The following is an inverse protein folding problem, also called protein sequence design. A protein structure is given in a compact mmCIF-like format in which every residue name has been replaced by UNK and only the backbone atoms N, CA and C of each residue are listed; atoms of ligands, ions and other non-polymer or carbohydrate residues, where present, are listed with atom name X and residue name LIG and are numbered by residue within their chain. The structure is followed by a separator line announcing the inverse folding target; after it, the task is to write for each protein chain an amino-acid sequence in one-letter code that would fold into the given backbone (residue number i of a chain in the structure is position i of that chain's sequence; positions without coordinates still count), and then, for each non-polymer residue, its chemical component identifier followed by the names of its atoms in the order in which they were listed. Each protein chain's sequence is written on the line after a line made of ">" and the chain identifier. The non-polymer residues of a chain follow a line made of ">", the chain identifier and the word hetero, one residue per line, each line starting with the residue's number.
data_IF_240661315225
#
_entry.id   IF_240661315225
#
_cell.length_a   1.000
_cell.length_b   1.000
_cell.length_c   1.000
_cell.angle_alpha   90.00
_cell.angle_beta   90.00
_cell.angle_gamma   90.00
#
_symmetry.space_group_name_H-M   'P 1'
#
loop_
_entity.id
_entity.type
_entity.pdbx_description
1 polymer ?
#
# COMPACT_ATOMS: atom_id res chain seq x y z
N UNK A 1 -18.25 -25.09 4.20
CA UNK A 1 -17.00 -25.00 3.51
C UNK A 1 -16.97 -24.86 1.88
N UNK A 2 -16.22 -24.75 1.74
CA UNK A 2 -16.42 -24.58 0.46
C UNK A 2 -16.14 -25.90 -0.35
N UNK A 3 -17.26 -25.32 -1.38
CA UNK A 3 -17.73 -26.43 -2.59
C UNK A 3 -16.70 -26.68 -3.29
N UNK A 4 -16.56 -28.24 -3.74
CA UNK A 4 -15.19 -28.39 -4.76
C UNK A 4 -14.92 -27.46 -5.75
N UNK A 5 -16.10 -27.35 -6.70
CA UNK A 5 -16.05 -26.17 -7.87
C UNK A 5 -15.92 -24.86 -7.62
N UNK A 6 -15.39 -24.47 -6.58
CA UNK A 6 -15.35 -23.21 -5.90
C UNK A 6 -13.64 -22.98 -5.93
N UNK A 7 -12.61 -23.91 -5.78
CA UNK A 7 -11.43 -24.27 -5.93
C UNK A 7 -11.11 -24.25 -7.58
N UNK A 8 -11.96 -24.50 -8.29
CA UNK A 8 -11.21 -23.46 -9.95
C UNK A 8 -11.13 -22.18 -10.29
N UNK A 9 -12.06 -21.29 -9.11
CA UNK A 9 -11.67 -20.08 -9.50
C UNK A 9 -10.69 -19.51 -8.98
N UNK A 10 -9.66 -19.32 -10.22
CA UNK A 10 -8.25 -18.86 -10.12
C UNK A 10 -8.11 -17.19 -10.10
N UNK A 11 -8.20 -16.81 -9.30
CA UNK A 11 -8.08 -15.13 -8.90
C UNK A 11 -7.13 -14.78 -8.02
N UNK A 12 -6.48 -13.63 -8.83
CA UNK A 12 -5.44 -13.18 -8.13
C UNK A 12 -5.03 -11.81 -8.13
N UNK A 13 -5.76 -11.56 -6.78
CA UNK A 13 -6.25 -10.08 -6.12
C UNK A 13 -4.97 -9.28 -6.16
N UNK A 14 -4.79 -8.00 -6.31
CA UNK A 14 -3.82 -7.25 -5.92
C UNK A 14 -4.18 -6.73 -4.94
N UNK A 15 -3.74 -5.47 -4.21
CA UNK A 15 -4.10 -4.63 -3.04
C UNK A 15 -5.53 -4.29 -3.00
N UNK A 16 -5.44 -3.45 -4.13
CA UNK A 16 -7.08 -3.08 -4.45
C UNK A 16 -8.21 -3.67 -4.58
N UNK A 17 -7.95 -5.16 -4.79
CA UNK A 17 -9.54 -6.10 -5.90
C UNK A 17 -9.47 -7.02 -3.96
N UNK A 18 -8.60 -7.46 -3.78
CA UNK A 18 -9.02 -8.36 -1.99
C UNK A 18 -9.83 -7.66 -1.40
N UNK A 19 -10.06 -6.43 -1.07
CA UNK A 19 -11.16 -6.33 -0.29
C UNK A 19 -12.82 -6.39 -1.22
N UNK A 20 -12.46 -6.13 -2.30
CA UNK A 20 -13.80 -6.46 -2.95
C UNK A 20 -14.20 -7.93 -3.53
N UNK A 21 -13.27 -8.16 -3.86
CA UNK A 21 -13.36 -9.68 -4.05
C UNK A 21 -13.49 -10.43 -2.71
N UNK A 22 -13.13 -10.07 -1.52
CA UNK A 22 -14.12 -11.03 -0.16
C UNK A 22 -15.29 -10.38 0.21
N UNK A 23 -15.70 -9.44 -0.36
CA UNK A 23 -16.82 -8.69 -0.10
C UNK A 23 -18.08 -9.41 -0.94
N UNK A 24 -17.54 -9.20 -2.46
CA UNK A 24 -18.08 -10.42 -3.38
C UNK A 24 -18.92 -11.65 -2.91
N UNK A 25 -17.55 -12.11 -2.64
CA UNK A 25 -17.55 -13.39 -2.91
C UNK A 25 -18.66 -13.77 -1.27
N UNK A 26 -18.67 -13.16 -0.29
CA UNK A 26 -19.65 -13.15 1.05
C UNK A 26 -21.06 -13.05 0.54
N UNK A 27 -21.14 -12.16 -0.63
CA UNK A 27 -22.12 -11.33 -1.17
C UNK A 27 -22.96 -12.77 -1.39
N UNK A 28 -22.10 -12.98 -3.09
CA UNK A 28 -22.56 -14.44 -3.24
C UNK A 28 -22.99 -15.47 -2.68
N UNK A 29 -22.36 -15.51 -1.70
CA UNK A 29 -22.96 -16.65 -0.82
C UNK A 29 -23.62 -16.73 0.61
N UNK A 30 -24.16 -15.64 0.35
CA UNK A 30 -25.14 -14.83 1.51
C UNK A 30 -26.54 -14.75 0.75
N UNK A 31 -26.37 -14.45 -0.39
CA UNK A 31 -27.39 -14.26 -1.58
C UNK A 31 -27.64 -12.55 -1.25
N UNK A 32 -26.63 -12.07 -0.71
CA UNK A 32 -26.64 -10.65 -0.27
C UNK A 32 -26.21 -9.90 -1.65
N UNK A 33 -26.88 -8.01 -1.70
CA UNK A 33 -26.95 -7.29 -2.87
C UNK A 33 -25.41 -7.17 -2.98
N UNK A 34 -24.94 -6.90 -3.89
CA UNK A 34 -23.43 -6.07 -4.27
C UNK A 34 -23.70 -5.80 -5.31
N UNK A 35 -22.46 -4.45 -5.04
CA UNK A 35 -22.19 -3.30 -6.68
C UNK A 35 -20.96 -2.57 -5.83
N UNK A 36 -20.06 -1.92 -6.72
CA UNK A 36 -18.89 -1.61 -6.82
C UNK A 36 -19.04 -0.32 -8.00
N UNK A 37 -18.24 1.10 -7.07
CA UNK A 37 -18.04 1.96 -8.01
C UNK A 37 -16.54 2.08 -8.88
N UNK A 38 -16.86 2.29 -10.25
CA UNK A 38 -15.26 2.93 -10.67
C UNK A 38 -15.30 4.07 -10.86
N UNK A 39 -14.15 4.19 -9.87
CA UNK A 39 -13.32 5.82 -9.52
C UNK A 39 -11.97 6.31 -10.66
N UNK A 40 -11.93 7.58 -10.32
CA UNK A 40 -10.85 8.15 -11.16
C UNK A 40 -10.02 7.83 -9.75
N UNK A 41 -8.37 8.31 -10.59
CA UNK A 41 -6.85 8.26 -8.99
C UNK A 41 -7.19 8.90 -8.39
N UNK A 42 -7.53 10.47 -9.02
CA UNK A 42 -7.46 11.46 -8.97
C UNK A 42 -6.62 12.62 -9.21
N UNK A 43 -6.09 13.54 -8.49
CA UNK A 43 -5.17 14.27 -9.18
C UNK A 43 -4.96 16.05 -9.10
N UNK A 44 -4.31 16.99 -9.56
CA UNK A 44 -4.19 18.26 -9.47
C UNK A 44 -4.50 18.76 -7.63
N UNK A 45 -4.74 17.69 -6.69
CA UNK A 45 -4.82 18.40 -5.43
C UNK A 45 -5.93 18.10 -5.08
N UNK A 46 -6.30 17.07 -6.15
CA UNK A 46 -7.98 16.58 -5.64
C UNK A 46 -8.13 15.02 -5.48
N UNK A 47 -8.73 14.73 -4.48
CA UNK A 47 -9.12 13.37 -4.21
C UNK A 47 -10.06 12.57 -5.18
N UNK A 48 -9.84 11.47 -5.05
CA UNK A 48 -10.59 10.57 -6.51
C UNK A 48 -11.82 10.85 -6.03
N UNK A 49 -12.44 10.53 -7.19
CA UNK A 49 -14.38 10.32 -7.60
C UNK A 49 -14.62 9.51 -8.22
N UNK A 50 -15.89 8.45 -7.94
CA UNK A 50 -16.22 7.28 -8.47
C UNK A 50 -17.81 7.78 -9.55
N UNK A 51 -18.01 8.59 -10.21
CA UNK A 51 -19.13 8.59 -10.78
C UNK A 51 -20.05 7.89 -11.62
N UNK A 52 -19.16 6.32 -11.34
CA UNK A 52 -19.75 5.27 -12.08
C UNK A 52 -20.09 4.52 -11.18
N UNK A 53 -21.49 3.75 -11.14
CA UNK A 53 -21.74 2.89 -9.83
C UNK A 53 -22.31 1.72 -10.22
N UNK A 54 -21.76 0.98 -10.57
CA UNK A 54 -22.37 -1.10 -11.27
C UNK A 54 -22.91 -1.81 -9.89
N UNK A 55 -23.88 -2.62 -10.59
CA UNK A 55 -24.17 -3.62 -9.58
C UNK A 55 -24.58 -4.98 -9.94
N UNK A 56 -25.09 -5.70 -9.35
CA UNK A 56 -25.98 -7.29 -9.42
C UNK A 56 -26.70 -7.22 -10.61
N UNK A 57 -27.79 -5.92 -10.48
CA UNK A 57 -28.74 -5.39 -11.52
C UNK A 57 -28.28 -5.02 -12.59
N UNK A 58 -27.62 -4.17 -12.86
CA UNK A 58 -27.25 -3.25 -14.03
C UNK A 58 -25.48 -3.58 -13.84
N UNK A 59 -25.06 -4.56 -14.92
CA UNK A 59 -24.14 -4.47 -15.11
C UNK A 59 -23.51 -3.19 -16.15
N UNK A 60 -22.00 -3.33 -15.72
CA UNK A 60 -20.99 -2.77 -16.30
C UNK A 60 -21.14 -2.80 -18.14
N UNK A 61 -21.27 -1.94 -18.94
CA UNK A 61 -21.08 -2.36 -20.28
C UNK A 61 -19.90 -2.53 -20.50
N UNK A 62 -19.63 -3.61 -21.96
CA UNK A 62 -18.36 -4.22 -21.97
C UNK A 62 -17.25 -2.90 -22.66
N UNK A 63 -15.96 -3.07 -22.22
CA UNK A 63 -14.97 -1.81 -22.70
C UNK A 63 -15.22 -2.06 -24.29
N UNK A 64 -15.12 -1.46 -24.92
CA UNK A 64 -14.66 -1.18 -26.13
C UNK A 64 -13.36 -1.75 -25.94
N UNK A 65 -12.94 -2.68 -27.14
CA UNK A 65 -11.23 -3.06 -27.51
C UNK A 65 -10.32 -2.17 -27.50
N UNK A 66 -8.86 -2.10 -26.73
CA UNK A 66 -8.19 -0.79 -26.71
C UNK A 66 -7.89 -0.37 -28.45
N UNK A 67 -8.01 -1.46 -29.53
CA UNK A 67 -7.57 -1.36 -30.45
C UNK A 67 -8.74 -1.02 -31.36
N UNK A 68 -10.32 -0.92 -30.80
CA UNK A 68 -11.09 0.35 -31.74
C UNK A 68 -11.08 1.39 -31.07
N UNK A 69 -10.60 1.73 -30.01
CA UNK A 69 -10.15 3.20 -29.53
C UNK A 69 -9.68 4.14 -30.04
N UNK A 70 -8.53 3.37 -30.76
CA UNK A 70 -7.31 3.68 -31.53
C UNK A 70 -8.07 4.41 -33.18
N UNK A 71 -8.99 3.63 -33.44
CA UNK A 71 -9.53 3.79 -34.68
C UNK A 71 -11.05 4.63 -34.88
N UNK A 72 -11.53 4.89 -33.61
CA UNK A 72 -12.77 6.34 -33.27
C UNK A 72 -11.97 7.52 -33.24
N UNK A 73 -10.69 7.46 -32.62
CA UNK A 73 -10.02 9.01 -32.59
C UNK A 73 -9.43 9.74 -33.74
N UNK A 74 -9.86 9.10 -35.02
CA UNK A 74 -9.48 9.28 -36.30
C UNK A 74 -10.26 10.52 -37.17
N UNK A 75 -9.91 11.39 -37.07
CA UNK A 75 -10.87 12.24 -37.45
C UNK A 75 -10.65 13.86 -37.49
N UNK A 76 -10.03 14.43 -37.17
CA UNK A 76 -10.13 15.98 -37.74
C UNK A 76 -8.51 16.78 -38.50
N UNK A 77 -9.35 17.16 -39.53
CA UNK A 77 -8.48 17.23 -40.29
C UNK A 77 -7.95 18.80 -39.87
N UNK A 78 -6.11 18.80 -39.89
CA UNK A 78 -5.28 19.63 -39.11
C UNK A 78 -5.68 20.69 -40.45
N UNK A 79 -5.87 22.01 -40.28
CA UNK A 79 -5.75 22.92 -41.82
C UNK A 79 -4.57 23.59 -41.71
N UNK A 80 -3.57 22.95 -41.14
CA UNK A 80 -1.90 23.63 -41.71
C UNK A 80 -1.38 22.28 -42.41
N UNK A 81 -1.82 21.81 -43.40
CA UNK A 81 -1.05 20.52 -44.17
C UNK A 81 -1.22 21.16 -45.64
N UNK A 82 -1.53 22.23 -46.23
CA UNK A 82 -1.17 23.01 -47.75
C UNK A 82 -0.24 23.93 -47.68
N UNK A 83 1.42 23.56 -47.91
CA UNK A 83 2.25 24.16 -48.29
C UNK A 83 3.93 23.48 -48.46
N UNK A 84 3.93 23.03 -49.76
CA UNK A 84 5.21 22.03 -49.85
C UNK A 84 5.11 20.41 -50.19
N UNK A 85 4.73 20.84 -51.37
CA UNK A 85 4.17 18.82 -52.21
C UNK A 85 6.06 18.82 -52.49
N UNK A 86 6.25 17.23 -52.68
CA UNK A 86 6.69 15.98 -53.53
C UNK A 86 6.34 15.24 -53.23
N UNK A 87 6.53 14.04 -53.94
CA UNK A 87 5.78 12.60 -53.86
C UNK A 87 7.02 11.86 -53.42
N UNK A 88 7.06 10.82 -52.82
CA UNK A 88 7.48 9.90 -52.92
C UNK A 88 6.55 8.48 -52.40
N UNK A 89 7.05 7.61 -53.44
CA UNK A 89 6.49 5.70 -53.69
C UNK A 89 6.03 5.35 -52.33
N UNK A 90 5.34 4.72 -52.95
CA UNK A 90 4.42 3.76 -52.43
C UNK A 90 4.91 2.48 -52.52
N UNK A 91 5.13 1.89 -50.98
CA UNK A 91 5.26 0.54 -50.83
C UNK A 91 3.96 -0.12 -50.89
N UNK A 92 3.97 -1.26 -51.69
CA UNK A 92 3.01 -2.31 -52.04
C UNK A 92 2.35 -2.89 -50.55
N UNK A 93 1.71 -2.86 -49.62
CA UNK A 93 1.64 -3.43 -48.22
C UNK A 93 0.48 -5.05 -48.76
N UNK A 94 1.03 -5.64 -48.67
CA UNK A 94 0.58 -7.07 -48.39
C UNK A 94 -1.13 -7.31 -47.19
N UNK A 95 -1.68 -7.68 -47.80
CA UNK A 95 -3.14 -8.26 -47.08
C UNK A 95 -2.51 -8.58 -45.69
N UNK A 96 -2.54 -7.88 -44.52
CA UNK A 96 -2.48 -8.69 -43.21
C UNK A 96 -3.80 -9.55 -42.67
N UNK A 97 -3.95 -11.05 -42.98
CA UNK A 97 -5.15 -11.54 -42.38
C UNK A 97 -5.48 -11.58 -41.09
N UNK A 98 -6.34 -10.55 -40.86
CA UNK A 98 -6.73 -10.37 -39.55
C UNK A 98 -7.58 -12.04 -38.48
N UNK A 99 -6.63 -12.21 -38.08
CA UNK A 99 -7.11 -13.82 -37.27
C UNK A 99 -7.77 -13.16 -36.59
N UNK A 100 -9.66 -13.53 -36.86
CA UNK A 100 -10.36 -13.29 -36.03
C UNK A 100 -10.47 -13.98 -34.68
N UNK A 101 -10.42 -13.64 -33.56
CA UNK A 101 -10.19 -13.78 -32.18
C UNK A 101 -11.14 -14.47 -31.61
N UNK A 102 -11.55 -16.09 -31.96
CA UNK A 102 -12.92 -16.72 -31.61
C UNK A 102 -13.62 -15.82 -30.12
N UNK A 103 -14.60 -15.51 -29.89
CA UNK A 103 -15.00 -14.50 -29.00
C UNK A 103 -15.11 -15.51 -27.75
N UNK A 104 -14.45 -15.06 -26.79
CA UNK A 104 -14.24 -15.96 -25.47
C UNK A 104 -15.36 -16.94 -25.72
N UNK A 105 -16.00 -18.05 -24.97
CA UNK A 105 -16.98 -18.61 -24.53
C UNK A 105 -17.47 -18.16 -23.25
N UNK A 106 -19.12 -18.10 -23.35
CA UNK A 106 -19.43 -17.61 -21.99
C UNK A 106 -19.68 -18.46 -21.08
N UNK A 107 -18.90 -18.24 -20.09
CA UNK A 107 -18.99 -18.86 -18.86
C UNK A 107 -20.04 -19.62 -18.67
N UNK A 108 -20.20 -21.00 -18.39
CA UNK A 108 -20.91 -22.27 -17.48
C UNK A 108 -21.60 -22.20 -16.74
N UNK A 109 -22.21 -22.18 -15.87
CA UNK A 109 -22.65 -22.27 -14.25
C UNK A 109 -22.30 -21.30 -13.36
N UNK A 110 -23.03 -21.46 -11.90
CA UNK A 110 -22.88 -20.27 -10.98
C UNK A 110 -21.66 -19.76 -10.55
N UNK A 111 -20.53 -20.45 -10.33
CA UNK A 111 -19.00 -20.24 -10.40
C UNK A 111 -18.20 -19.77 -11.52
N UNK A 112 -18.45 -19.95 -12.72
CA UNK A 112 -17.95 -19.44 -13.75
C UNK A 112 -18.40 -18.12 -14.00
N UNK A 113 -19.31 -18.02 -13.90
CA UNK A 113 -20.35 -16.66 -14.14
C UNK A 113 -19.95 -15.31 -12.85
N UNK A 114 -19.51 -16.26 -11.99
CA UNK A 114 -19.13 -15.32 -10.75
C UNK A 114 -17.41 -15.17 -11.01
N UNK A 115 -16.91 -15.68 -11.40
CA UNK A 115 -15.41 -16.00 -11.35
C UNK A 115 -14.97 -14.70 -12.42
N UNK A 116 -15.69 -14.76 -13.62
CA UNK A 116 -15.68 -13.71 -14.66
C UNK A 116 -16.57 -12.60 -14.23
N UNK A 117 -17.42 -12.50 -13.13
CA UNK A 117 -17.42 -10.73 -12.50
C UNK A 117 -16.54 -10.34 -11.67
N UNK A 118 -15.86 -11.44 -10.79
CA UNK A 118 -14.87 -11.42 -10.19
C UNK A 118 -13.57 -10.45 -11.44
N UNK A 119 -13.12 -10.75 -12.03
CA UNK A 119 -12.50 -10.08 -13.09
C UNK A 119 -13.00 -8.82 -13.90
N UNK A 120 -13.83 -8.56 -14.28
CA UNK A 120 -14.32 -7.45 -14.14
C UNK A 120 -14.59 -6.02 -13.57
N UNK A 121 -14.80 -6.55 -12.12
CA UNK A 121 -14.48 -5.66 -10.73
C UNK A 121 -13.10 -5.57 -10.81
N UNK A 122 -11.80 -6.56 -10.73
CA UNK A 122 -10.95 -6.17 -10.95
C UNK A 122 -9.88 -4.97 -11.44
N UNK A 123 -10.64 -5.37 -13.01
CA UNK A 123 -10.57 -4.09 -13.87
C UNK A 123 -10.70 -3.00 -13.94
N UNK A 124 -12.53 -2.82 -12.50
CA UNK A 124 -13.00 -1.79 -12.85
C UNK A 124 -12.24 -0.71 -11.16
N UNK A 125 -11.87 -1.69 -10.10
CA UNK A 125 -10.97 -0.75 -9.26
C UNK A 125 -10.08 -0.60 -9.34
N UNK A 126 -9.29 0.48 -8.41
CA UNK A 126 -7.83 0.70 -7.54
C UNK A 126 -7.39 1.14 -6.28
N UNK A 127 -6.80 1.45 -5.38
CA UNK A 127 -6.67 2.00 -4.65
C UNK A 127 -7.29 3.04 -4.59
N UNK A 128 -7.51 3.77 -5.19
CA UNK A 128 -7.69 4.96 -5.00
C UNK A 128 -9.38 5.27 -4.68
N UNK A 129 -10.09 3.75 -4.94
CA UNK A 129 -11.94 3.91 -4.84
C UNK A 129 -12.20 4.11 -3.25
N UNK A 130 -10.84 3.30 -2.35
CA UNK A 130 -10.91 3.24 -0.78
C UNK A 130 -10.69 4.98 -0.18
N UNK A 131 -9.51 5.75 -1.08
CA UNK A 131 -9.13 7.25 -0.87
C UNK A 131 -10.11 8.30 -1.39
N UNK A 132 -11.33 8.46 -1.93
CA UNK A 132 -12.09 9.41 -2.07
C UNK A 132 -12.45 10.18 -0.66
N UNK A 133 -12.98 11.60 -0.76
CA UNK A 133 -13.37 12.38 0.22
C UNK A 133 -14.14 12.02 1.13
N UNK A 134 -13.61 12.06 2.65
CA UNK A 134 -14.46 11.61 3.95
C UNK A 134 -15.92 11.75 3.83
N UNK A 135 -16.43 13.41 3.25
CA UNK A 135 -17.49 13.26 2.91
C UNK A 135 -18.35 12.86 1.76
N UNK A 136 -17.76 12.08 1.00
CA UNK A 136 -18.41 11.71 -0.19
C UNK A 136 -19.27 10.62 -0.34
N UNK A 137 -20.45 10.60 -0.23
CA UNK A 137 -21.36 9.69 -0.68
C UNK A 137 -21.64 8.88 -1.49
N UNK A 138 -21.18 9.36 -2.81
CA UNK A 138 -21.22 8.41 -3.96
C UNK A 138 -19.88 7.25 -4.09
N UNK A 139 -19.72 6.70 -2.69
CA UNK A 139 -18.42 5.97 -3.23
C UNK A 139 -18.36 4.78 -2.52
N UNK A 140 -17.65 3.76 -2.47
CA UNK A 140 -17.87 2.44 -2.10
C UNK A 140 -17.77 2.05 -0.52
N UNK A 141 -16.89 2.72 -0.36
CA UNK A 141 -16.45 3.25 1.70
C UNK A 141 -17.11 4.22 2.22
N UNK A 142 -16.69 4.19 3.36
CA UNK A 142 -17.56 5.31 4.43
C UNK A 142 -16.25 5.14 5.24
N UNK A 143 -15.83 6.41 6.08
CA UNK A 143 -14.87 6.40 7.11
C UNK A 143 -15.49 5.89 8.55
N UNK A 144 -14.69 5.30 9.15
CA UNK A 144 -15.39 4.85 10.67
C UNK A 144 -14.71 5.47 12.10
N UNK A 145 -15.05 5.85 12.83
CA UNK A 145 -14.16 5.67 14.38
C UNK A 145 -13.33 5.35 14.29
N UNK A 146 -12.55 5.26 15.54
CA UNK A 146 -10.73 4.41 15.74
C UNK A 146 -11.33 4.07 17.26
N UNK A 147 -12.37 3.04 16.72
CA UNK A 147 -12.92 2.25 17.74
C UNK A 147 -12.51 0.61 18.03
N UNK A 148 -13.04 0.24 19.20
CA UNK A 148 -12.85 -1.47 19.09
C UNK A 148 -14.10 -1.91 18.34
N UNK A 149 -15.17 -1.29 18.32
CA UNK A 149 -16.09 -2.04 17.69
C UNK A 149 -15.99 -1.58 16.32
N UNK A 150 -15.20 -0.88 15.76
CA UNK A 150 -14.86 -0.31 14.18
C UNK A 150 -13.67 -1.13 13.83
N UNK A 151 -12.62 -1.42 14.85
CA UNK A 151 -11.61 -2.41 14.33
C UNK A 151 -11.37 -3.72 14.67
N UNK A 152 -12.06 -3.79 13.33
CA UNK A 152 -12.45 -5.44 13.36
C UNK A 152 -12.43 -6.62 12.19
N UNK A 153 -12.27 -7.67 12.06
CA UNK A 153 -12.48 -8.16 10.78
C UNK A 153 -13.40 -7.58 9.81
N UNK A 154 -13.23 -7.18 8.70
CA UNK A 154 -14.03 -7.07 7.11
C UNK A 154 -13.40 -5.44 7.31
N UNK A 155 -13.28 -4.93 8.03
CA UNK A 155 -12.70 -3.30 8.33
C UNK A 155 -11.35 -2.93 7.26
N UNK A 156 -12.09 -2.14 6.42
CA UNK A 156 -10.37 -1.90 5.28
C UNK A 156 -10.00 -0.72 5.92
N UNK A 157 -7.91 -0.57 6.24
CA UNK A 157 -7.37 0.00 6.06
C UNK A 157 -6.63 0.80 4.59
N UNK A 158 -7.18 2.12 4.05
CA UNK A 158 -6.93 2.80 3.09
C UNK A 158 -5.48 3.59 3.49
N UNK A 159 -4.40 3.20 3.22
CA UNK A 159 -2.80 3.50 2.95
C UNK A 159 -2.99 5.30 1.69
N UNK A 160 -2.68 6.22 2.47
CA UNK A 160 -2.81 7.11 1.71
C UNK A 160 -1.46 7.27 0.47
N UNK A 161 -0.85 6.07 0.03
CA UNK A 161 0.24 5.69 -1.15
C UNK A 161 -0.39 4.66 -1.75
N UNK A 162 -1.56 3.91 -1.89
CA UNK A 162 -1.87 2.97 -2.29
C UNK A 162 -2.23 1.32 -2.04
N UNK A 163 -2.31 1.51 -0.64
CA UNK A 163 -1.98 0.09 -0.34
C UNK A 163 -4.11 -0.02 0.47
N UNK A 164 -4.37 -1.10 -0.24
CA UNK A 164 -5.62 -1.72 0.91
C UNK A 164 -5.35 -2.81 1.81
N UNK A 165 -5.46 -2.66 3.01
CA UNK A 165 -5.22 -3.85 3.99
C UNK A 165 -7.04 -4.05 4.65
N UNK A 166 -7.13 -5.91 4.52
CA UNK A 166 -8.49 -5.44 5.22
C UNK A 166 -7.95 -6.38 6.66
N UNK A 167 -8.29 -5.72 7.99
CA UNK A 167 -8.29 -6.13 9.15
C UNK A 167 -9.12 -7.94 9.23
N UNK A 168 -8.24 -8.91 10.11
CA UNK A 168 -8.49 -10.24 9.15
C UNK A 168 -8.51 -10.77 10.78
N UNK A 169 -8.17 -10.12 11.82
CA UNK A 169 -8.06 -10.96 13.06
C UNK A 169 -7.52 -9.91 13.98
N UNK A 170 -8.39 -9.28 15.32
CA UNK A 170 -7.83 -8.76 16.34
C UNK A 170 -7.67 -9.46 17.49
N UNK A 171 -6.70 -9.87 17.93
CA UNK A 171 -6.13 -10.37 19.02
C UNK A 171 -6.01 -9.61 20.27
N UNK A 172 -7.12 -9.56 21.22
CA UNK A 172 -7.10 -8.39 22.75
C UNK A 172 -5.56 -8.91 23.46
N UNK A 173 -5.19 -7.66 24.10
CA UNK A 173 -4.37 -7.36 24.87
C UNK A 173 -4.84 -8.41 25.99
N UNK A 174 -3.12 -9.07 26.64
CA UNK A 174 -3.28 -9.81 27.87
C UNK A 174 -2.50 -8.82 28.78
N UNK A 175 -2.39 -9.65 30.25
CA UNK A 175 -2.01 -8.80 30.75
C UNK A 175 -0.11 -8.64 30.47
N UNK A 176 0.50 -9.25 30.04
CA UNK A 176 1.77 -9.98 29.84
C UNK A 176 1.89 -8.78 27.97
N UNK A 177 0.99 -9.52 27.44
CA UNK A 177 1.42 -8.83 25.90
C UNK A 177 0.29 -7.90 25.06
N UNK A 178 1.29 -6.65 24.38
CA UNK A 178 0.33 -6.04 23.86
C UNK A 178 -0.99 -6.52 22.96
N UNK A 179 -1.43 -5.72 22.77
CA UNK A 179 -2.95 -6.50 21.65
C UNK A 179 -2.58 -6.23 20.23
N UNK A 180 -2.91 -7.01 19.53
CA UNK A 180 -2.65 -7.29 17.82
C UNK A 180 -3.58 -6.92 17.02
N UNK A 181 -3.56 -6.18 16.24
CA UNK A 181 -4.27 -5.67 14.60
C UNK A 181 -3.55 -6.55 13.57
N UNK A 182 -3.97 -7.44 13.65
CA UNK A 182 -3.64 -8.42 11.87
C UNK A 182 -4.50 -8.00 10.58
N UNK A 183 -3.76 -8.08 9.52
CA UNK A 183 -4.78 -7.27 8.21
C UNK A 183 -4.14 -8.37 6.82
N UNK A 184 -4.56 -8.58 5.70
CA UNK A 184 -4.10 -9.19 4.78
C UNK A 184 -4.17 -7.93 3.81
N UNK A 185 -3.13 -8.46 3.02
CA UNK A 185 -2.90 -7.56 1.63
C UNK A 185 -2.54 -8.41 0.42
N UNK A 186 -3.46 -8.03 -0.64
CA UNK A 186 -3.12 -8.71 -1.95
C UNK A 186 -1.71 -7.89 -2.23
N UNK A 187 -1.02 -8.80 -3.20
CA UNK A 187 0.41 -8.15 -3.84
C UNK A 187 0.32 -8.50 -5.10
N UNK A 188 1.16 -7.77 -6.05
CA UNK A 188 0.82 -7.83 -7.34
C UNK A 188 0.87 -8.69 -8.15
N UNK A 189 1.75 -9.30 -7.26
CA UNK A 189 2.21 -11.26 -7.71
C UNK A 189 0.72 -12.12 -7.43
N UNK A 190 -0.43 -11.43 -7.49
CA UNK A 190 -1.36 -12.46 -6.42
C UNK A 190 -1.10 -13.10 -5.53
N UNK A 191 -0.03 -12.74 -4.17
CA UNK A 191 -0.06 -13.39 -3.09
C UNK A 191 -1.09 -12.78 -2.40
N UNK A 192 -1.31 -13.45 -1.20
CA UNK A 192 -1.62 -12.73 0.07
C UNK A 192 -0.88 -12.69 1.77
N UNK A 193 -0.68 -11.49 1.42
CA UNK A 193 0.20 -11.69 2.70
C UNK A 193 -0.39 -11.04 4.02
N UNK A 194 0.12 -11.97 5.14
CA UNK A 194 -0.56 -11.24 6.49
C UNK A 194 0.55 -9.89 6.89
N UNK A 195 -0.15 -9.21 7.83
CA UNK A 195 1.30 -7.87 7.96
C UNK A 195 0.12 -7.66 9.44
N UNK A 196 0.99 -7.47 10.33
CA UNK A 196 0.90 -6.95 11.68
C UNK A 196 0.52 -5.23 11.41
N UNK A 197 -0.68 -4.81 12.55
CA UNK A 197 -0.70 -3.34 12.57
C UNK A 197 -0.20 -2.54 13.18
N UNK A 198 0.81 -1.88 12.80
CA UNK A 198 1.78 -1.07 13.93
C UNK A 198 2.32 0.26 13.69
N UNK A 199 2.30 1.36 13.92
CA UNK A 199 2.68 2.57 13.28
C UNK A 199 3.91 2.50 12.56
N UNK A 200 4.98 1.70 12.52
CA UNK A 200 6.11 1.71 12.03
C UNK A 200 6.00 1.38 10.07
N UNK A 201 4.33 0.46 10.10
CA UNK A 201 4.39 -0.30 8.93
C UNK A 201 3.79 0.20 8.12
N UNK A 202 2.40 1.34 8.82
CA UNK A 202 1.29 1.83 7.92
C UNK A 202 1.29 3.23 7.74
N UNK A 203 1.28 4.36 6.92
CA UNK A 203 0.89 5.46 6.76
C UNK A 203 -0.15 5.98 6.78
N UNK A 204 -0.29 7.00 7.78
CA UNK A 204 -1.17 8.03 7.93
C UNK A 204 -0.57 9.40 7.21
N UNK A 205 -1.42 10.00 6.78
CA UNK A 205 -0.81 11.47 6.03
C UNK A 205 -2.30 12.13 5.51
N UNK A 206 -2.61 13.38 5.86
CA UNK A 206 -3.30 14.14 5.83
C UNK A 206 -2.97 15.56 4.83
N UNK A 207 -3.23 14.96 3.33
CA UNK A 207 -3.49 15.87 1.97
C UNK A 207 -4.81 15.94 1.55
N UNK A 208 -5.25 17.03 0.89
CA UNK A 208 -5.97 16.80 0.11
C UNK A 208 -6.12 16.20 -0.97
N UNK A 209 -4.93 15.94 -1.78
CA UNK A 209 -4.94 15.40 -2.97
C UNK A 209 -4.53 13.91 -2.83
N UNK A 210 -4.11 12.80 -1.55
CA UNK A 210 -4.47 12.20 -1.04
C UNK A 210 -5.44 11.54 -0.89
N UNK A 211 -6.84 12.11 -0.82
CA UNK A 211 -8.21 11.76 -0.81
C UNK A 211 -7.99 11.47 0.84
N UNK A 212 -9.11 10.65 1.78
CA UNK A 212 -8.95 10.51 2.90
C UNK A 212 -8.56 9.29 3.15
N UNK A 213 -7.18 9.24 3.54
CA UNK A 213 -6.72 7.70 4.41
C UNK A 213 -7.48 7.04 5.51
N UNK A 214 -7.34 6.17 6.09
CA UNK A 214 -7.18 5.61 7.01
C UNK A 214 -8.25 4.46 7.56
N UNK A 215 -9.39 4.03 8.33
CA UNK A 215 -10.36 3.22 8.61
C UNK A 215 -11.54 3.19 8.42
N UNK A 216 -11.73 2.27 7.38
CA UNK A 216 -13.31 2.57 6.45
C UNK A 216 -13.88 1.18 6.24
N UNK A 217 -15.29 0.88 5.92
CA UNK A 217 -16.26 0.28 5.58
C UNK A 217 -16.78 0.31 4.56
N UNK A 218 -17.21 -0.94 3.69
CA UNK A 218 -18.04 -1.12 2.43
C UNK A 218 -19.28 -0.06 3.22
N UNK A 219 -19.94 0.84 2.37
CA UNK A 219 -21.32 0.97 2.12
C UNK A 219 -22.13 0.07 2.08
N UNK A 220 -23.30 -0.16 3.02
CA UNK A 220 -23.96 -1.04 2.72
C UNK A 220 -24.96 -0.50 1.72
N UNK A 221 -25.44 -2.17 0.46
CA UNK A 221 -26.08 -1.96 -0.17
C UNK A 221 -27.40 -2.87 -0.05
N UNK A 222 -28.37 -1.51 -0.21
CA UNK A 222 -29.78 -2.06 0.08
C UNK A 222 -30.85 -1.99 -1.24
N UNK A 223 -31.91 -2.68 -0.53
CA UNK A 223 -33.29 -2.30 -2.18
C UNK A 223 -33.72 -1.33 -1.56
N UNK A 224 -34.19 -0.34 -2.74
CA UNK A 224 -35.41 0.59 -2.79
C UNK A 224 -36.12 0.23 -2.94
N UNK A 225 -37.29 1.55 -2.58
CA UNK A 225 -38.84 1.05 -2.66
C UNK A 225 -39.10 0.67 -4.24
N UNK A 226 -38.50 0.45 -5.41
CA UNK A 226 -38.95 0.19 -6.44
C UNK A 226 -37.67 -1.82 -6.65
N UNK A 227 -37.75 -1.91 -5.65
CA UNK A 227 -36.84 -3.18 -5.49
C UNK A 227 -35.04 -3.09 -6.74
N UNK A 228 -35.37 -1.52 -6.98
CA UNK A 228 -33.69 -1.49 -7.36
C UNK A 228 -32.12 -1.08 -5.86
N UNK A 229 -31.13 -1.67 -6.73
CA UNK A 229 -30.15 -1.32 -5.63
C UNK A 229 -29.65 -0.10 -5.66
N UNK A 230 -29.49 0.59 -4.42
CA UNK A 230 -28.78 1.70 -4.00
C UNK A 230 -27.45 1.39 -2.79
N UNK A 231 -26.73 2.53 -2.79
CA UNK A 231 -25.74 2.35 -1.54
C UNK A 231 -26.62 3.60 -0.76
N UNK A 232 -26.09 3.11 1.00
CA UNK A 232 -26.73 4.38 1.90
C UNK A 232 -25.85 5.30 2.14
N UNK A 233 -26.19 6.70 1.82
CA UNK A 233 -25.56 7.62 2.10
C UNK A 233 -24.65 7.55 3.75
N UNK A 234 -23.68 9.00 3.95
CA UNK A 234 -23.64 8.91 5.59
C UNK A 234 -23.91 9.57 6.52
N UNK A 235 -25.53 10.33 6.08
CA UNK A 235 -26.66 10.10 6.89
C UNK A 235 -27.28 9.48 7.50
N UNK A 236 -27.55 8.38 6.70
CA UNK A 236 -28.37 7.27 6.91
C UNK A 236 -28.00 6.54 7.22
N UNK A 237 -26.68 6.23 7.19
CA UNK A 237 -25.59 5.00 8.06
C UNK A 237 -25.32 6.04 9.55
N UNK A 238 -25.58 7.03 9.57
CA UNK A 238 -24.84 7.54 10.96
C UNK A 238 -26.26 7.68 12.01
N UNK A 239 -27.43 7.41 11.12
CA UNK A 239 -28.81 7.20 12.03
C UNK A 239 -29.26 5.91 12.24
N UNK A 240 -28.66 4.85 11.54
CA UNK A 240 -28.79 3.92 11.21
C UNK A 240 -28.28 2.74 12.40
N UNK A 241 -29.32 2.20 13.10
CA UNK A 241 -29.00 1.24 14.45
C UNK A 241 -28.02 -0.12 14.33
N UNK A 242 -27.63 -0.15 12.91
CA UNK A 242 -27.15 -1.89 12.43
C UNK A 242 -25.78 -1.11 12.29
N UNK A 243 -25.42 -0.20 11.21
CA UNK A 243 -24.24 0.45 10.58
C UNK A 243 -23.68 1.44 11.62
N UNK A 244 -25.06 2.35 12.34
CA UNK A 244 -24.24 3.22 13.22
C UNK A 244 -23.01 4.27 12.97
N UNK A 245 -21.72 3.60 12.69
CA UNK A 245 -20.46 3.97 12.97
C UNK A 245 -19.58 5.22 11.50
N UNK A 246 -20.39 5.47 11.50
CA UNK A 246 -19.73 6.79 10.48
C UNK A 246 -19.46 7.89 11.44
N UNK A 247 -17.96 7.77 10.99
CA UNK A 247 -17.61 9.20 11.83
C UNK A 247 -16.49 9.59 10.55
N UNK A 248 -16.33 11.04 10.91
CA UNK A 248 -14.83 12.34 10.49
C UNK A 248 -13.94 12.58 11.26
N UNK A 249 -14.09 11.65 12.43
CA UNK A 249 -12.96 11.45 13.24
C UNK A 249 -11.23 11.64 12.89
N UNK A 250 -11.16 10.66 11.78
CA UNK A 250 -9.35 10.68 11.41
C UNK A 250 -9.36 11.31 10.39
N UNK A 251 -10.15 12.07 9.85
CA UNK A 251 -10.11 13.49 8.86
C UNK A 251 -9.36 14.60 9.92
N UNK A 252 -9.85 14.63 10.77
CA UNK A 252 -9.21 15.91 11.70
C UNK A 252 -8.63 15.88 13.06
N UNK A 253 -7.60 13.95 12.86
CA UNK A 253 -6.74 13.91 13.59
C UNK A 253 -5.37 14.11 12.94
N UNK A 254 -4.32 14.79 13.39
CA UNK A 254 -2.76 15.18 12.74
C UNK A 254 -2.06 13.50 12.59
N UNK A 255 -1.10 13.48 12.16
CA UNK A 255 -0.62 11.71 12.22
C UNK A 255 -0.48 11.52 13.35
N UNK A 256 0.42 12.03 14.43
CA UNK A 256 0.63 11.34 15.99
C UNK A 256 -0.52 10.95 16.37
N UNK A 257 -1.29 11.99 16.96
CA UNK A 257 -2.74 11.49 17.51
C UNK A 257 -3.27 10.41 16.99
N UNK A 258 -3.41 10.22 15.45
CA UNK A 258 -3.85 9.12 14.87
C UNK A 258 -3.13 7.91 15.24
N UNK A 259 -1.92 7.98 15.14
CA UNK A 259 -1.37 7.01 15.83
C UNK A 259 -1.43 6.14 17.50
N UNK A 260 -1.44 7.49 18.10
CA UNK A 260 -1.80 7.31 19.41
C UNK A 260 -3.34 6.97 19.97
N UNK A 261 -4.45 7.28 19.09
CA UNK A 261 -5.77 6.26 19.24
C UNK A 261 -5.76 5.19 18.39
N UNK A 262 -5.12 4.95 17.55
CA UNK A 262 -4.84 3.28 17.03
C UNK A 262 -4.21 2.82 18.15
N UNK A 263 -3.35 3.31 18.88
CA UNK A 263 -2.29 2.20 19.91
C UNK A 263 -3.45 1.84 20.90
N UNK A 264 -4.29 3.12 21.71
CA UNK A 264 -5.23 3.10 22.23
C UNK A 264 -6.49 2.26 22.63
N UNK A 265 -7.15 1.75 21.16
CA UNK A 265 -7.76 0.91 20.96
C UNK A 265 -7.24 -0.45 20.78
N UNK A 266 -6.04 -0.57 20.49
CA UNK A 266 -5.22 -2.14 20.04
C UNK A 266 -4.80 -2.07 21.40
N UNK A 267 -4.38 -1.66 22.26
CA UNK A 267 -4.10 -1.86 23.54
C UNK A 267 -4.12 -1.21 24.46
N UNK A 268 -5.78 -1.33 25.30
CA UNK A 268 -6.03 -0.49 26.29
C UNK A 268 -5.72 -0.11 27.48
N UNK A 269 -5.08 -1.25 28.08
CA UNK A 269 -4.46 -1.28 29.27
C UNK A 269 -3.07 -0.47 29.27
N UNK A 270 -2.15 -0.06 30.35
CA UNK A 270 -0.95 0.37 30.19
C UNK A 270 -0.22 -1.15 30.00
N UNK A 271 0.85 -0.99 29.19
CA UNK A 271 1.88 -1.56 28.71
C UNK A 271 3.25 -1.56 29.53
N UNK A 272 4.00 -2.70 29.52
CA UNK A 272 4.87 -2.69 29.94
C UNK A 272 6.04 -1.83 29.79
N UNK A 273 6.60 -0.66 29.89
CA UNK A 273 7.61 0.24 28.61
C UNK A 273 8.83 -0.67 28.20
N UNK A 274 9.47 -1.46 29.07
CA UNK A 274 10.81 -2.01 28.60
C UNK A 274 10.56 -3.19 27.48
N UNK A 275 9.16 -4.44 27.58
CA UNK A 275 8.48 -5.28 27.00
C UNK A 275 8.28 -4.12 25.54
N UNK A 276 7.34 -3.12 25.83
CA UNK A 276 6.63 -2.28 24.74
C UNK A 276 7.77 -1.64 23.71
N UNK A 277 8.92 -1.49 24.11
CA UNK A 277 9.89 -1.20 23.76
C UNK A 277 10.86 -2.26 22.82
N UNK A 278 10.71 -3.25 23.25
CA UNK A 278 11.48 -4.75 22.36
C UNK A 278 10.57 -5.03 21.78
N UNK A 279 9.38 -5.11 21.94
CA UNK A 279 8.19 -5.06 20.55
C UNK A 279 8.50 -4.37 19.66
N UNK A 280 8.57 -3.15 19.61
CA UNK A 280 8.89 -1.90 18.58
C UNK A 280 10.28 -2.76 17.76
N UNK A 281 11.40 -2.97 18.50
CA UNK A 281 12.53 -3.63 18.08
C UNK A 281 12.08 -4.36 17.22
N UNK A 282 11.56 -5.61 17.76
CA UNK A 282 11.46 -6.35 16.66
C UNK A 282 10.82 -6.90 15.61
N UNK A 283 9.90 -5.43 15.89
CA UNK A 283 9.25 -5.15 14.48
C UNK A 283 10.02 -4.49 13.33
N UNK A 284 10.81 -3.64 13.84
CA UNK A 284 11.97 -3.13 13.17
C UNK A 284 12.62 -4.28 12.30
N UNK A 285 13.19 -5.39 13.19
CA UNK A 285 14.46 -5.87 13.11
C UNK A 285 13.37 -6.90 11.58
N UNK A 286 12.09 -7.57 11.46
CA UNK A 286 11.32 -7.65 10.77
C UNK A 286 11.52 -7.20 9.67
N UNK A 287 11.30 -6.04 9.67
CA UNK A 287 11.12 -4.95 8.35
C UNK A 287 12.36 -4.73 7.61
N UNK A 288 13.60 -4.77 8.42
CA UNK A 288 15.20 -5.43 7.83
C UNK A 288 15.36 -6.59 7.42
N UNK A 289 15.15 -7.67 7.76
CA UNK A 289 14.85 -8.60 7.37
C UNK A 289 14.31 -8.84 5.94
N UNK A 290 13.20 -8.48 5.62
CA UNK A 290 11.68 -8.61 4.85
C UNK A 290 12.86 -7.40 3.70
N UNK A 291 13.45 -6.06 3.66
CA UNK A 291 14.60 -5.75 3.29
C UNK A 291 15.76 -6.16 2.69
N UNK A 292 16.34 -7.40 3.41
CA UNK A 292 16.98 -8.16 2.79
C UNK A 292 16.88 -9.10 1.97
N UNK A 293 15.75 -9.66 2.11
CA UNK A 293 15.19 -10.64 0.64
C UNK A 293 14.91 -9.76 -0.26
N UNK A 294 14.25 -8.44 -0.10
CA UNK A 294 14.35 -7.74 -1.48
C UNK A 294 15.14 -6.88 -2.21
N UNK A 295 16.37 -6.56 -1.61
CA UNK A 295 17.57 -6.03 -2.00
C UNK A 295 18.79 -7.40 -2.97
N UNK A 296 18.29 -8.83 -1.97
CA UNK A 296 18.92 -9.54 -2.38
C UNK A 296 17.90 -10.30 -4.06
N UNK A 297 16.84 -10.37 -4.16
CA UNK A 297 15.89 -9.97 -5.41
C UNK A 297 16.47 -9.39 -6.15
N UNK A 298 16.87 -8.20 -5.90
CA UNK A 298 17.40 -7.20 -7.25
C UNK A 298 19.20 -7.59 -7.32
N UNK A 299 19.60 -8.06 -6.81
CA UNK A 299 20.90 -8.60 -6.80
C UNK A 299 21.07 -9.99 -7.81
N UNK A 300 20.26 -10.53 -7.74
CA UNK A 300 20.00 -11.72 -8.30
C UNK A 300 19.64 -11.74 -9.95
N UNK A 301 18.82 -10.96 -9.92
CA UNK A 301 18.47 -10.18 -11.21
C UNK A 301 19.41 -9.51 -11.93
N UNK A 302 20.37 -9.20 -11.38
CA UNK A 302 21.45 -8.15 -11.99
C UNK A 302 22.35 -9.23 -12.46
N UNK A 303 22.86 -10.49 -10.90
CA UNK A 303 23.82 -11.08 -11.17
C UNK A 303 23.48 -12.00 -12.75
N UNK A 304 22.19 -11.75 -13.00
CA UNK A 304 21.51 -13.06 -14.31
C UNK A 304 21.70 -12.23 -15.47
N UNK A 305 22.14 -11.23 -15.33
CA UNK A 305 22.29 -10.03 -16.50
C UNK A 305 21.33 -9.22 -16.89
N UNK A 306 20.62 -9.31 -15.68
CA UNK A 306 19.49 -7.98 -15.99
C UNK A 306 19.62 -6.80 -16.03
N UNK A 307 18.92 -5.75 -17.13
CA UNK A 307 19.02 -4.78 -17.51
C UNK A 307 19.10 -3.48 -16.90
N UNK A 308 20.07 -2.26 -17.33
CA UNK A 308 19.69 -1.23 -16.25
C UNK A 308 18.10 -1.21 -16.01
N UNK A 309 17.29 -0.93 -14.76
CA UNK A 309 15.99 -0.24 -15.06
C UNK A 309 15.79 0.62 -14.81
N UNK A 310 14.79 1.49 -15.92
CA UNK A 310 14.61 2.89 -16.46
C UNK A 310 14.18 3.87 -15.11
N UNK A 311 14.49 4.57 -14.54
CA UNK A 311 14.20 4.91 -13.07
C UNK A 311 12.90 6.05 -13.68
N UNK A 312 11.79 5.60 -13.18
CA UNK A 312 10.32 6.70 -13.68
C UNK A 312 10.69 8.06 -13.18
N UNK A 313 10.10 8.64 -13.51
CA UNK A 313 9.69 10.35 -12.78
C UNK A 313 8.91 10.65 -11.82
N UNK A 314 9.51 11.38 -10.91
CA UNK A 314 8.36 12.17 -9.85
C UNK A 314 7.61 10.88 -8.83
N UNK A 315 6.43 11.21 -8.54
CA UNK A 315 6.09 10.42 -8.06
C UNK A 315 5.84 8.45 -8.53
N UNK A 316 6.19 8.32 -9.37
CA UNK A 316 5.85 7.58 -10.51
C UNK A 316 6.90 6.14 -9.97
N UNK A 317 8.25 6.50 -9.03
CA UNK A 317 9.23 5.96 -8.58
C UNK A 317 8.21 5.14 -7.72
N UNK A 318 7.37 5.02 -6.72
CA UNK A 318 6.78 4.55 -6.33
C UNK A 318 5.63 3.46 -6.59
N UNK A 319 5.16 3.53 -8.00
CA UNK A 319 4.04 2.90 -8.72
C UNK A 319 4.09 1.95 -10.18
N UNK A 320 5.25 1.87 -10.50
CA UNK A 320 5.52 1.50 -11.79
C UNK A 320 5.33 0.16 -11.70
N UNK A 321 5.40 -0.41 -13.03
CA UNK A 321 5.66 -1.94 -13.62
C UNK A 321 6.60 -2.29 -14.00
N UNK A 322 7.04 -3.46 -14.09
CA UNK A 322 7.83 -4.33 -14.56
C UNK A 322 9.78 -3.98 -13.42
N UNK A 323 10.73 -4.41 -13.89
CA UNK A 323 12.00 -4.03 -13.65
C UNK A 323 12.29 -3.36 -12.19
N UNK A 324 11.67 -1.92 -12.47
CA UNK A 324 12.03 -1.25 -11.44
C UNK A 324 10.53 -1.51 -10.18
N UNK A 325 9.76 -1.67 -10.55
CA UNK A 325 8.52 -2.26 -9.71
C UNK A 325 9.25 -3.34 -8.76
N UNK A 326 9.60 -4.45 -8.91
CA UNK A 326 9.91 -5.79 -9.07
C UNK A 326 11.28 -5.53 -8.09
N UNK A 327 12.22 -4.97 -7.92
CA UNK A 327 13.32 -4.71 -7.49
C UNK A 327 13.61 -3.86 -6.78
N UNK A 328 13.31 -2.32 -7.44
CA UNK A 328 13.69 -0.92 -6.51
C UNK A 328 13.02 -1.26 -5.16
N UNK A 329 13.27 -0.51 -4.69
CA UNK A 329 12.40 -0.70 -2.66
C UNK A 329 11.73 0.62 -2.48
N UNK A 330 11.63 1.74 -3.05
CA UNK A 330 10.99 3.26 -2.65
C UNK A 330 10.71 3.18 -1.86
N UNK A 331 8.82 2.40 -1.83
CA UNK A 331 7.87 2.30 -0.46
C UNK A 331 8.18 1.69 0.24
N UNK A 332 9.25 0.72 0.29
CA UNK A 332 10.13 -0.22 1.13
C UNK A 332 10.68 0.87 2.14
N UNK A 333 11.61 1.42 1.88
CA UNK A 333 13.03 2.51 2.27
C UNK A 333 11.71 3.32 2.70
N UNK A 334 10.92 4.01 2.45
CA UNK A 334 10.52 4.96 3.25
C UNK A 334 9.34 4.27 4.93
N UNK A 335 8.93 3.46 4.29
CA UNK A 335 8.14 3.10 5.69
C UNK A 335 9.58 2.39 6.75
N UNK A 336 10.57 1.81 5.79
CA UNK A 336 11.55 1.57 6.85
C UNK A 336 12.44 2.63 7.49
N UNK A 337 12.73 3.86 6.95
CA UNK A 337 12.75 4.79 7.86
C UNK A 337 11.70 5.57 8.83
N UNK A 338 10.78 5.60 8.34
CA UNK A 338 9.40 5.19 9.55
C UNK A 338 9.36 4.62 10.81
N UNK A 339 9.94 3.33 10.39
CA UNK A 339 10.22 2.61 11.49
C UNK A 339 11.01 2.59 12.37
N UNK A 340 12.50 3.26 11.49
CA UNK A 340 13.31 3.95 12.52
C UNK A 340 12.74 4.93 13.07
N UNK A 341 12.05 6.15 12.89
CA UNK A 341 11.91 7.02 13.79
C UNK A 341 10.98 6.62 14.61
N UNK A 342 9.75 5.33 14.14
CA UNK A 342 9.06 5.05 15.48
C UNK A 342 9.66 4.45 16.94
N UNK A 343 10.94 3.67 15.95
CA UNK A 343 12.03 2.51 17.37
C UNK A 343 12.81 3.82 17.71
N UNK A 344 13.60 4.83 17.53
CA UNK A 344 14.31 5.73 17.73
C UNK A 344 13.54 6.84 18.62
N UNK A 345 12.48 7.17 19.25
CA UNK A 345 11.98 8.18 19.42
C UNK A 345 10.75 7.31 20.71
N UNK A 346 10.59 6.22 20.43
CA UNK A 346 9.60 5.18 21.52
C UNK A 346 9.99 5.98 23.00
N UNK A 347 11.40 6.06 23.48
CA UNK A 347 11.68 6.47 24.73
C UNK A 347 11.20 8.12 25.53
N UNK A 348 10.97 8.69 24.40
CA UNK A 348 10.15 10.43 24.48
C UNK A 348 9.09 10.37 24.33
N UNK A 349 8.36 8.79 23.14
CA UNK A 349 6.56 8.67 23.80
C UNK A 349 6.20 7.85 24.95
N UNK A 350 7.07 7.32 25.72
CA UNK A 350 6.75 7.19 26.80
C UNK A 350 6.80 8.25 28.24
N UNK A 351 7.62 9.23 28.00
CA UNK A 351 7.47 10.26 28.59
C UNK A 351 6.85 11.19 28.29
N UNK A 352 6.34 11.57 27.24
CA UNK A 352 5.02 12.28 26.84
C UNK A 352 3.77 11.53 27.35
N UNK A 353 3.54 10.22 27.21
CA UNK A 353 2.49 9.37 27.91
C UNK A 353 2.26 8.44 28.48
N UNK A 354 2.80 8.79 29.78
CA UNK A 354 3.09 7.95 30.48
C UNK A 354 2.01 6.95 31.77
N UNK A 355 1.11 7.53 31.46
CA UNK A 355 -0.47 6.97 31.53
C UNK A 355 -1.11 5.50 30.35
N UNK A 356 -0.04 5.46 29.22
CA UNK A 356 -0.64 4.21 28.80
C UNK A 356 0.53 3.47 28.70
N UNK A 357 1.76 3.38 29.79
CA UNK A 357 2.83 2.20 30.42
C UNK A 357 2.34 2.21 31.96
N UNK A 358 2.40 0.66 32.29
CA UNK A 358 2.78 0.50 33.39
C UNK A 358 3.88 1.09 34.44
N UNK A 359 3.97 2.10 34.25
CA UNK A 359 5.08 2.89 35.12
C UNK A 359 5.80 2.25 36.57
N UNK A 360 6.58 1.59 36.79
CA UNK A 360 7.30 1.30 37.89
C UNK A 360 7.51 2.02 38.66
N UNK A 361 6.87 1.64 39.89
CA UNK A 361 6.78 2.35 41.17
C UNK A 361 7.75 3.31 41.22
N UNK A 362 7.41 4.51 42.18
CA UNK A 362 8.91 5.76 42.57
C UNK A 362 9.59 5.95 41.63
N UNK A 363 9.65 5.66 40.24
CA UNK A 363 10.43 6.37 39.12
C UNK A 363 9.44 7.41 38.48
N UNK A 364 10.02 8.49 38.13
CA UNK A 364 9.40 9.69 37.11
C UNK A 364 9.52 9.21 35.91
N UNK A 365 9.26 9.48 34.60
CA UNK A 365 8.80 9.32 33.75
C UNK A 365 10.36 9.89 33.00
N UNK A 366 10.85 10.51 33.10
CA UNK A 366 12.76 10.87 33.03
C UNK A 366 13.22 9.67 33.39
N UNK A 367 12.93 9.19 34.36
CA UNK A 367 14.53 8.17 35.13
C UNK A 367 13.81 6.80 33.77
N UNK A 368 12.53 6.60 33.60
CA UNK A 368 12.36 5.58 32.81
C UNK A 368 12.84 5.94 31.07
N UNK A 369 12.27 7.02 31.05
CA UNK A 369 13.12 7.43 29.73
C UNK A 369 14.81 7.11 29.55
N UNK A 370 15.05 7.32 30.35
CA UNK A 370 16.53 7.18 30.28
C UNK A 370 17.18 5.33 30.44
N UNK A 371 16.45 5.00 31.31
CA UNK A 371 16.06 3.43 31.08
C UNK A 371 16.00 2.85 29.82
N UNK A 372 15.25 3.25 29.79
CA UNK A 372 14.40 2.73 27.86
C UNK A 372 15.68 3.02 26.60
N UNK A 373 15.98 4.56 26.70
CA UNK A 373 17.34 4.97 25.88
C UNK A 373 18.42 3.73 26.26
N UNK A 374 18.86 3.51 27.14
CA UNK A 374 19.88 2.83 27.31
C UNK A 374 19.63 1.23 26.67
N UNK A 375 18.45 0.92 27.18
CA UNK A 375 17.75 -0.21 26.76
C UNK A 375 18.13 -0.52 25.15
N UNK A 376 17.54 0.09 24.91
CA UNK A 376 17.41 0.76 23.32
C UNK A 376 19.10 0.71 22.52
N UNK A 377 19.75 1.16 22.66
CA UNK A 377 21.09 1.22 22.52
C UNK A 377 21.70 -0.27 22.79
N UNK A 378 21.66 -0.84 23.88
CA UNK A 378 21.89 -2.02 24.12
C UNK A 378 21.79 -3.01 23.33
N UNK A 379 20.11 -2.93 22.97
CA UNK A 379 19.38 -4.31 21.79
C UNK A 379 19.66 -3.80 20.47
N UNK A 380 19.84 -2.95 20.23
CA UNK A 380 20.06 -2.75 18.53
C UNK A 380 21.38 -2.63 18.26
N UNK A 381 22.18 -2.75 19.27
CA UNK A 381 23.90 -3.67 18.98
C UNK A 381 23.72 -4.70 18.98
N UNK A 382 23.07 -5.87 19.95
CA UNK A 382 22.96 -7.23 19.82
C UNK A 382 22.54 -7.43 18.63
N UNK A 383 21.42 -7.18 18.18
CA UNK A 383 20.45 -7.83 17.16
C UNK A 383 21.59 -7.36 15.46
N UNK A 384 21.43 -8.58 14.92
CA UNK A 384 22.31 -7.90 13.86
C UNK A 384 21.85 -9.10 12.54
N UNK A 385 22.17 -8.96 11.57
CA UNK A 385 21.46 -9.99 10.14
C UNK A 385 22.53 -9.05 8.74
N UNK A 386 22.52 -10.54 8.12
CA UNK A 386 23.45 -10.47 6.97
C UNK A 386 22.79 -10.18 5.89
N UNK A 387 23.86 -9.37 4.45
CA UNK A 387 23.33 -9.31 3.35
C UNK A 387 24.68 -9.89 2.27
N UNK A 388 24.13 -10.61 1.30
CA UNK A 388 25.12 -10.84 0.12
C UNK A 388 25.65 -9.38 -0.28
N UNK A 389 26.74 -9.54 -0.34
CA UNK A 389 27.84 -8.10 -1.53
C UNK A 389 27.86 -8.37 -2.59
N UNK A 390 28.04 -7.56 -3.44
CA UNK A 390 28.12 -7.74 -4.94
C UNK A 390 28.86 -8.45 -5.40
N UNK A 391 30.24 -8.86 -4.88
CA UNK A 391 31.28 -10.04 -5.25
C UNK A 391 30.54 -11.36 -4.34
N UNK A 392 29.57 -11.84 -3.90
CA UNK A 392 29.11 -13.38 -3.64
C UNK A 392 29.33 -13.30 -2.20
N UNK A 393 30.25 -12.26 -0.95
CA UNK A 393 30.87 -12.13 0.17
C UNK A 393 29.38 -11.94 0.99
N UNK A 394 29.80 -11.94 2.47
CA UNK A 394 28.97 -12.16 3.14
C UNK A 394 29.30 -10.63 4.30
N UNK A 395 28.21 -9.60 4.19
CA UNK A 395 28.64 -8.63 5.11
C UNK A 395 27.61 -8.43 5.93
N UNK A 396 27.98 -8.12 7.39
CA UNK A 396 26.79 -7.94 8.79
C UNK A 396 27.15 -6.73 9.16
N UNK A 397 25.58 -6.62 9.41
CA UNK A 397 25.23 -5.19 10.33
C UNK A 397 24.58 -5.67 10.95
N UNK A 398 24.28 -4.23 12.38
CA UNK A 398 23.30 -4.72 13.64
C UNK A 398 22.48 -3.44 13.04
N UNK A 399 20.96 -3.61 13.48
CA UNK A 399 19.92 -2.86 13.92
C UNK A 399 20.54 -1.14 14.09
N UNK A 400 21.54 -1.12 15.09
CA UNK A 400 22.16 -0.12 15.32
C UNK A 400 22.69 0.98 13.79
N UNK A 401 23.38 0.01 13.36
CA UNK A 401 24.35 0.56 11.96
C UNK A 401 23.44 0.79 11.44
N UNK A 402 21.50 0.37 11.05
CA UNK A 402 20.76 0.75 9.84
C UNK A 402 20.73 2.53 10.41
N UNK A 403 20.07 2.58 11.97
CA UNK A 403 19.22 3.20 12.49
C UNK A 403 20.46 4.90 11.94
N UNK A 404 22.19 4.32 12.45
CA UNK A 404 23.01 5.46 12.44
C UNK A 404 22.30 5.88 11.02
N UNK A 405 22.48 5.09 9.67
CA UNK A 405 22.61 5.15 8.41
C UNK A 405 21.16 5.65 7.99
N UNK A 406 20.43 6.38 8.71
CA UNK A 406 18.94 6.64 7.98
C UNK A 406 18.94 7.66 6.75
N UNK A 407 20.18 8.35 7.31
CA UNK A 407 20.34 10.13 5.94
C UNK A 407 20.97 9.17 4.76
N UNK A 408 21.78 8.30 4.60
CA UNK A 408 21.96 7.62 3.28
C UNK A 408 21.37 6.35 2.40
N UNK A 409 20.38 5.76 3.49
CA UNK A 409 19.05 5.01 3.42
C UNK A 409 17.86 5.80 2.73
N UNK A 410 17.79 7.57 2.76
CA UNK A 410 16.77 8.46 1.92
C UNK A 410 17.19 7.90 0.26
N UNK A 411 18.21 7.64 0.05
CA UNK A 411 18.89 7.45 -1.12
C UNK A 411 19.54 6.07 -1.71
N UNK A 412 18.62 5.01 -0.87
CA UNK A 412 19.46 3.27 -1.48
C UNK A 412 18.37 2.71 -1.93
N UNK A 413 16.89 3.08 -2.50
CA UNK A 413 15.95 2.88 -3.09
C UNK A 413 16.90 1.97 -4.27
N UNK A 414 17.62 2.52 -4.91
CA UNK A 414 17.63 2.28 -6.58
C UNK A 414 18.50 0.96 -6.73
N UNK A 415 17.70 -0.33 -7.57
CA UNK A 415 17.77 -1.36 -7.79
C UNK A 415 19.69 -1.28 -8.84
N UNK A 416 20.00 -0.39 -9.66
CA UNK A 416 20.99 -0.13 -10.27
C UNK A 416 21.99 -0.08 -9.73
N UNK A 417 22.21 0.60 -8.44
CA UNK A 417 23.39 0.76 -7.60
C UNK A 417 23.80 -0.99 -6.98
N UNK A 418 24.92 -0.77 -6.31
CA UNK A 418 24.94 -1.89 -5.77
C UNK A 418 24.44 -2.24 -4.70
N UNK A 419 24.60 -3.39 -4.12
CA UNK A 419 24.04 -4.12 -2.90
C UNK A 419 24.67 -3.27 -1.58
N UNK A 420 26.05 -2.51 -1.31
CA UNK A 420 26.37 -1.76 -0.23
C UNK A 420 25.61 -0.60 -0.35
N UNK A 421 25.63 -0.14 -1.56
CA UNK A 421 25.04 1.16 -1.56
C UNK A 421 23.79 1.64 -1.00
N UNK A 422 22.79 0.18 -1.53
CA UNK A 422 21.47 -0.50 -1.01
C UNK A 422 21.38 -0.34 0.51
N UNK A 423 22.72 -0.42 1.02
CA UNK A 423 22.74 -0.71 2.49
C UNK A 423 23.40 0.73 3.52
N UNK A 424 23.63 1.48 2.73
CA UNK A 424 23.74 2.77 2.88
C UNK A 424 25.67 2.95 3.16
N UNK A 425 26.36 1.98 3.21
CA UNK A 425 27.37 2.00 2.74
C UNK A 425 28.12 3.46 2.13
N UNK A 426 29.42 3.93 3.51
CA UNK A 426 29.87 4.94 3.14
C UNK A 426 30.77 4.91 1.75
N UNK A 427 31.34 5.69 1.05
CA UNK A 427 32.20 5.83 0.06
C UNK A 427 33.63 5.34 0.65
N UNK A 428 34.81 4.71 -0.19
CA UNK A 428 35.77 4.36 0.67
C UNK A 428 35.81 3.31 2.01
N UNK A 429 34.47 3.32 2.28
CA UNK A 429 34.53 1.60 3.58
C UNK A 429 34.92 0.82 2.79
N UNK A 430 35.39 -0.38 4.08
CA UNK A 430 35.37 -1.73 3.60
C UNK A 430 34.67 -2.43 3.07
N UNK A 431 33.01 -2.05 3.12
CA UNK A 431 31.86 -3.46 3.24
C UNK A 431 31.91 -2.44 1.52
N UNK A 432 32.37 -1.43 1.15
CA UNK A 432 32.04 -0.88 -0.50
C UNK A 432 32.92 -0.95 -1.26
N UNK A 433 34.08 -1.80 -1.12
CA UNK A 433 35.18 -2.45 -1.90
C UNK A 433 34.75 -3.23 -2.66
N UNK A 434 33.93 -4.19 -2.66
CA UNK A 434 33.06 -4.87 -3.92
C UNK A 434 32.21 -4.20 -4.67
N UNK A 435 31.89 -2.73 -4.63
CA UNK A 435 30.67 -2.22 -5.52
C UNK A 435 31.47 -1.63 -6.58
N UNK A 436 31.11 -2.49 -7.72
CA UNK A 436 31.59 -1.80 -8.99
C UNK A 436 30.34 -1.28 -9.69
N UNK A 437 28.95 -1.17 -9.53
CA UNK A 437 28.13 -0.55 -10.16
C UNK A 437 27.19 -0.07 -9.59
N UNK A 438 27.33 1.41 -10.00
CA UNK A 438 25.97 2.61 -9.53
C UNK A 438 25.10 2.75 -11.21
N UNK A 439 23.94 4.02 -10.01
CA UNK A 439 23.04 4.20 -10.83
C UNK A 439 23.46 4.90 -11.49
N UNK A 440 23.05 5.74 -12.79
CA UNK A 440 23.70 6.44 -13.57
C UNK A 440 23.99 7.84 -13.10
N UNK A 441 24.39 9.02 -13.36
CA UNK A 441 24.40 10.11 -12.80
C UNK A 441 23.27 11.06 -12.88
N UNK A 442 22.47 11.09 -13.92
CA UNK A 442 21.07 11.46 -14.63
C UNK A 442 19.90 10.76 -13.39
N UNK A 443 20.02 9.39 -13.08
CA UNK A 443 19.38 8.79 -11.90
C UNK A 443 19.66 9.32 -10.91
N UNK A 444 21.05 9.39 -10.18
CA UNK A 444 21.28 9.78 -9.19
C UNK A 444 20.59 11.40 -8.46
N UNK A 445 21.02 12.71 -10.01
CA UNK A 445 20.41 13.71 -9.69
C UNK A 445 19.07 13.21 -9.33
N UNK A 446 18.13 12.81 -9.91
CA UNK A 446 16.57 12.38 -9.92
C UNK A 446 16.74 12.13 -8.44
N UNK A 447 17.54 11.37 -7.88
CA UNK A 447 17.36 10.73 -6.48
C UNK A 447 17.52 11.89 -5.36
N UNK A 448 18.22 12.44 -5.81
CA UNK A 448 18.93 14.07 -4.76
C UNK A 448 17.57 15.03 -4.89
N UNK A 449 16.71 15.30 -5.97
CA UNK A 449 15.65 15.89 -6.15
C UNK A 449 14.51 15.31 -5.11
N UNK A 450 14.61 14.01 -5.38
CA UNK A 450 13.47 13.23 -4.61
C UNK A 450 13.73 12.80 -2.88
N UNK A 451 14.84 12.60 -2.70
CA UNK A 451 15.30 13.06 -1.05
C UNK A 451 14.60 13.91 -0.41
N UNK A 452 14.28 14.85 -0.36
CA UNK A 452 12.99 15.71 0.77
C UNK A 452 11.83 14.80 0.71
N UNK A 453 11.21 13.67 0.04
CA UNK A 453 10.08 12.85 0.02
C UNK A 453 10.62 11.79 1.36
N UNK A 454 11.57 11.41 1.62
CA UNK A 454 12.06 10.31 2.23
C UNK A 454 12.31 11.29 3.53
N UNK A 455 13.38 12.19 3.34
CA UNK A 455 13.53 12.98 4.78
C UNK A 455 12.53 13.35 5.33
N UNK A 456 11.41 14.06 4.84
CA UNK A 456 9.92 14.30 5.16
C UNK A 456 9.26 13.07 5.76
N UNK A 457 9.24 11.70 5.54
CA UNK A 457 8.68 10.02 5.77
C UNK A 457 7.24 10.54 4.88
N UNK A 458 7.31 11.35 3.66
CA UNK A 458 6.12 11.10 2.75
C UNK A 458 6.25 11.18 1.29
N UNK A 459 5.33 10.59 0.96
CA UNK A 459 5.26 10.60 -0.46
C UNK A 459 4.50 11.83 -1.26
N UNK A 460 5.13 12.61 -2.14
CA UNK A 460 4.31 14.03 -3.51
C UNK A 460 2.82 13.05 -3.38
N UNK A 461 1.89 14.18 -3.41
CA UNK A 461 1.20 13.80 -4.52
C UNK A 461 1.12 13.40 -5.96
N UNK A 462 -0.15 12.90 -6.28
CA UNK A 462 0.11 12.15 -7.90
C UNK A 462 -0.14 13.44 -8.37
N UNK A 463 0.86 14.10 -9.88
CA UNK A 463 0.72 15.26 -10.48
C UNK A 463 -0.70 15.19 -11.19
#
# INVERSE_FOLDING_TARGET
>A
GLREDEKGIAIKPDCADLPYFLRAYFAFKLGLPFGYAKCNRGGGGKAPRCPQWWNIQKEEPPQPDPLDAEQAGGGQPSVFGKLFGKPASQPVSKPVVKAMTKPKPKPEGPVNTFGAYLETIGEGVHSGSARTAATDDETDYYPVPISEASLRPGTVYADPYGHLLVIAKRVAQTGDSAGILLAVDGQPDGTVARKRFWRGNFLFAQDPGLGSPGFKRFRPVVRDGNGGLRRLGNAEIAKNAQYGDFSLEQAKLGVEPFYDRMDDVISPAPLDPKRAILEAITALDEQVNARVTSVENGRKYQAKGGREADMPDGPSIFETTGAWEDFATPSRDLRLLIAIDVVRGFPDRVERRPERYAMPQGKSAAEVKAELQALLAEELQKRKFSYTRSDGSSWTLTLKDVIERAGALEMAYNLNDCVELRWGAADGAEEAQTCKRRASAAQRQKMEGYRAWFHERRRPARA
#
